data_IF_721119462745
#
_entry.id   IF_721119462745
#
_cell.length_a   1.000
_cell.length_b   1.000
_cell.length_c   1.000
_cell.angle_alpha   90.00
_cell.angle_beta   90.00
_cell.angle_gamma   90.00
#
_symmetry.space_group_name_H-M   'P 1'
#
loop_
_entity.id
_entity.type
_entity.pdbx_description
1 polymer ?
#
# COMPACT_ATOMS: atom_id res chain seq x y z
N UNK A 1 -39.01 -25.79 -5.83
CA UNK A 1 -37.75 -25.40 -6.74
C UNK A 1 -37.04 -24.85 -5.58
N UNK A 2 -35.75 -25.55 -5.36
CA UNK A 2 -35.10 -24.71 -4.16
C UNK A 2 -34.34 -24.10 -4.68
N UNK A 3 -34.20 -22.50 -4.30
CA UNK A 3 -33.08 -21.96 -5.05
C UNK A 3 -32.07 -22.12 -4.05
N UNK A 4 -31.00 -22.78 -4.64
CA UNK A 4 -29.46 -22.74 -4.17
C UNK A 4 -28.51 -21.19 -4.13
N UNK A 5 -28.93 -20.89 -3.08
CA UNK A 5 -28.15 -19.23 -2.67
C UNK A 5 -26.58 -19.56 -3.29
N UNK A 6 -26.31 -19.11 -4.34
CA UNK A 6 -24.27 -18.95 -3.94
C UNK A 6 -23.62 -18.11 -3.07
N UNK A 7 -23.01 -19.11 -2.62
CA UNK A 7 -22.71 -18.45 -1.18
C UNK A 7 -20.91 -18.63 -1.37
N UNK A 8 -20.13 -17.93 -1.17
CA UNK A 8 -18.34 -17.92 -0.95
C UNK A 8 -18.25 -17.13 0.10
N UNK A 9 -16.45 -17.65 0.88
CA UNK A 9 -16.38 -17.42 1.38
C UNK A 9 -15.19 -16.15 1.47
N UNK A 10 -15.25 -14.97 2.29
CA UNK A 10 -14.52 -14.22 1.31
C UNK A 10 -13.65 -13.79 2.71
N UNK A 11 -12.19 -13.35 2.78
CA UNK A 11 -11.43 -13.28 3.14
C UNK A 11 -10.42 -12.41 3.03
N UNK A 12 -10.01 -11.83 4.02
CA UNK A 12 -8.28 -10.23 3.55
C UNK A 12 -7.66 -10.54 4.48
N UNK A 13 -6.18 -9.94 4.72
CA UNK A 13 -5.29 -10.12 5.95
C UNK A 13 -5.17 -8.79 6.24
N UNK A 14 -5.84 -8.32 7.52
CA UNK A 14 -5.37 -6.74 8.60
C UNK A 14 -4.21 -6.20 8.24
N UNK A 15 -3.68 -5.18 7.44
CA UNK A 15 -2.37 -4.78 7.84
C UNK A 15 -1.96 -3.97 8.78
N UNK A 16 -2.95 -3.89 9.55
CA UNK A 16 -2.76 -3.18 11.13
C UNK A 16 -2.07 -4.48 11.80
N UNK A 17 -3.14 -4.84 12.19
CA UNK A 17 -2.83 -5.98 13.66
C UNK A 17 -2.47 -7.26 12.87
N UNK A 18 -2.27 -7.79 11.53
CA UNK A 18 -2.06 -8.46 10.91
C UNK A 18 -3.33 -10.36 10.84
N UNK A 19 -4.07 -9.80 11.42
CA UNK A 19 -5.12 -11.04 11.15
C UNK A 19 -6.00 -11.08 10.31
N UNK A 20 -6.31 -12.46 9.96
CA UNK A 20 -7.01 -12.52 9.01
C UNK A 20 -8.40 -12.63 9.09
N UNK A 21 -9.39 -11.59 8.43
CA UNK A 21 -10.63 -11.05 8.34
C UNK A 21 -11.17 -12.58 7.52
N UNK A 22 -12.45 -13.17 7.63
CA UNK A 22 -13.12 -13.62 6.73
C UNK A 22 -14.44 -13.51 7.24
N UNK A 23 -15.55 -13.57 6.24
CA UNK A 23 -16.62 -13.46 6.26
C UNK A 23 -17.69 -14.53 5.22
N UNK A 24 -18.68 -15.57 5.12
CA UNK A 24 -19.49 -15.62 4.25
C UNK A 24 -20.65 -14.68 3.88
N UNK A 25 -20.20 -14.68 2.60
CA UNK A 25 -20.70 -13.67 1.40
C UNK A 25 -21.80 -14.47 0.44
N UNK A 26 -23.12 -14.40 0.54
CA UNK A 26 -24.25 -14.75 -0.27
C UNK A 26 -24.49 -13.60 -1.63
N UNK A 27 -25.14 -14.25 -2.06
CA UNK A 27 -25.50 -13.12 -3.06
C UNK A 27 -26.33 -12.14 -3.06
N UNK A 28 -27.81 -12.13 -1.97
CA UNK A 28 -28.86 -11.53 -1.45
C UNK A 28 -27.94 -10.53 -0.77
N UNK A 29 -26.90 -10.50 -0.08
CA UNK A 29 -26.41 -9.24 0.42
C UNK A 29 -25.71 -8.51 -0.47
N UNK A 30 -24.56 -8.86 -0.92
CA UNK A 30 -24.05 -8.59 -2.03
C UNK A 30 -24.89 -7.72 -2.91
N UNK A 31 -25.78 -8.25 -3.32
CA UNK A 31 -26.64 -7.26 -4.10
C UNK A 31 -27.89 -6.14 -3.58
N UNK A 32 -27.86 -6.55 -2.18
CA UNK A 32 -29.00 -5.38 -1.82
C UNK A 32 -27.98 -4.18 -0.97
N UNK A 33 -26.51 -4.24 -0.82
CA UNK A 33 -25.58 -3.00 -0.50
C UNK A 33 -24.63 -3.20 -0.61
N UNK A 34 -23.50 -2.26 -0.56
CA UNK A 34 -22.04 -2.48 -0.10
C UNK A 34 -21.76 -3.58 1.12
N UNK A 35 -21.35 -4.33 0.86
CA UNK A 35 -20.30 -5.13 1.90
C UNK A 35 -18.88 -5.04 2.52
N UNK A 36 -18.87 -4.70 3.96
CA UNK A 36 -17.92 -4.16 4.83
C UNK A 36 -17.32 -5.57 5.10
N UNK A 37 -16.08 -6.15 4.92
CA UNK A 37 -15.63 -6.81 6.62
C UNK A 37 -14.99 -5.62 7.21
N UNK A 38 -14.78 -5.64 8.85
CA UNK A 38 -14.33 -4.91 9.55
C UNK A 38 -13.11 -6.18 10.25
N UNK A 39 -12.36 -5.51 10.28
CA UNK A 39 -11.08 -6.25 11.26
C UNK A 39 -11.54 -5.66 12.28
N UNK A 40 -11.52 -7.03 13.49
CA UNK A 40 -11.64 -6.60 15.16
C UNK A 40 -11.13 -5.28 15.59
N UNK A 41 -9.89 -5.46 15.32
CA UNK A 41 -9.13 -4.19 15.13
C UNK A 41 -9.94 -2.78 15.61
N UNK A 42 -10.20 -2.97 14.48
CA UNK A 42 -11.88 -1.40 14.51
C UNK A 42 -10.77 -0.75 13.12
N UNK A 43 -9.41 -0.96 12.81
CA UNK A 43 -8.68 0.24 11.99
C UNK A 43 -8.50 0.11 10.62
N UNK A 44 -9.05 -1.36 9.85
CA UNK A 44 -9.02 -1.86 8.83
C UNK A 44 -10.67 -2.28 8.16
N UNK A 45 -10.98 -1.75 7.22
CA UNK A 45 -11.96 -2.47 6.27
C UNK A 45 -11.33 -3.17 4.80
N UNK A 46 -12.30 -4.50 4.29
CA UNK A 46 -12.56 -4.59 3.08
C UNK A 46 -13.80 -4.42 2.75
N UNK A 47 -13.87 -3.86 1.54
CA UNK A 47 -15.17 -3.33 0.36
C UNK A 47 -15.84 -4.33 -0.55
N UNK A 48 -16.78 -4.68 -0.48
CA UNK A 48 -17.75 -5.11 -1.82
C UNK A 48 -18.70 -4.54 -2.28
N UNK A 49 -18.40 -4.47 -3.72
CA UNK A 49 -19.62 -3.48 -4.58
C UNK A 49 -20.13 -4.52 -5.75
N UNK A 50 -21.32 -5.01 -5.75
CA UNK A 50 -21.96 -5.28 -6.46
C UNK A 50 -22.95 -5.13 -7.77
N UNK A 51 -21.94 -4.66 -8.86
CA UNK A 51 -22.65 -3.99 -10.11
C UNK A 51 -23.15 -5.41 -11.43
N UNK A 52 -24.32 -5.07 -11.70
CA UNK A 52 -24.69 -5.71 -13.20
C UNK A 52 -24.85 -4.56 -14.40
N UNK A 53 -24.19 -5.22 -15.46
CA UNK A 53 -24.41 -4.24 -16.55
C UNK A 53 -25.52 -5.52 -17.74
N UNK A 54 -26.58 -5.16 -18.11
CA UNK A 54 -26.87 -6.08 -18.77
C UNK A 54 -26.78 -7.57 -18.28
N UNK A 55 -26.13 -8.25 -18.86
CA UNK A 55 -25.39 -9.70 -18.89
C UNK A 55 -24.58 -9.67 -17.99
N UNK A 56 -23.64 -8.93 -17.90
CA UNK A 56 -22.05 -8.47 -17.08
C UNK A 56 -22.48 -8.32 -15.65
N UNK A 57 -22.43 -9.16 -15.00
CA UNK A 57 -22.74 -9.07 -13.26
C UNK A 57 -21.11 -9.08 -12.48
N UNK A 58 -20.69 -8.04 -11.92
CA UNK A 58 -19.18 -8.18 -11.88
C UNK A 58 -19.49 -7.21 -10.08
N UNK A 59 -18.36 -7.67 -9.32
CA UNK A 59 -18.10 -7.27 -7.89
C UNK A 59 -16.98 -6.51 -7.72
N UNK A 60 -16.38 -5.54 -7.14
CA UNK A 60 -15.68 -4.85 -6.91
C UNK A 60 -15.41 -4.42 -5.51
N UNK A 61 -14.14 -5.01 -5.66
CA UNK A 61 -13.27 -4.70 -4.55
C UNK A 61 -12.00 -3.83 -4.19
N UNK A 62 -12.34 -3.05 -2.51
CA UNK A 62 -11.22 -2.18 -2.39
C UNK A 62 -10.47 -3.13 -1.22
N UNK A 63 -9.60 -3.87 -1.13
CA UNK A 63 -8.65 -4.64 -0.45
C UNK A 63 -7.64 -3.58 0.34
N UNK A 64 -7.59 -3.22 1.78
CA UNK A 64 -6.59 -3.10 2.44
C UNK A 64 -5.17 -4.00 2.29
N UNK A 65 -3.95 -3.17 1.73
CA UNK A 65 -3.28 -3.99 2.02
C UNK A 65 -1.89 -4.25 2.48
N UNK A 66 -1.30 -5.24 3.05
CA UNK A 66 -0.24 -5.21 4.51
C UNK A 66 0.76 -4.83 3.82
N UNK A 67 1.09 -4.93 2.30
CA UNK A 67 2.61 -3.57 2.05
C UNK A 67 2.60 -2.57 1.81
N UNK A 68 1.18 -2.56 0.89
CA UNK A 68 1.30 -0.76 0.49
C UNK A 68 0.17 -0.22 1.06
N UNK A 69 0.90 1.14 1.01
CA UNK A 69 -0.07 2.17 2.15
C UNK A 69 -1.44 2.42 1.89
N UNK A 70 -1.66 2.12 0.26
CA UNK A 70 -3.14 2.43 -0.07
C UNK A 70 -3.61 1.14 -0.72
N UNK A 71 -5.17 0.77 -0.60
CA UNK A 71 -5.84 -0.41 -0.37
C UNK A 71 -5.89 -0.19 -2.01
N UNK A 72 -5.64 -1.44 -2.76
CA UNK A 72 -5.99 -2.29 -4.18
C UNK A 72 -7.00 -2.16 -4.35
N UNK A 73 -7.77 -1.63 -5.89
CA UNK A 73 -9.17 -1.63 -6.37
C UNK A 73 -8.93 -3.12 -7.62
N UNK A 74 -9.48 -3.64 -7.04
CA UNK A 74 -10.12 -4.95 -8.15
C UNK A 74 -11.71 -5.35 -8.73
N UNK A 75 -12.00 -5.64 -9.96
CA UNK A 75 -13.02 -5.76 -10.61
C UNK A 75 -13.06 -7.52 -10.86
N UNK A 76 -14.21 -8.47 -10.65
CA UNK A 76 -14.04 -9.85 -10.59
C UNK A 76 -15.62 -10.16 -11.49
N UNK A 77 -15.40 -10.78 -12.51
CA UNK A 77 -17.27 -11.29 -12.82
C UNK A 77 -17.42 -12.08 -11.63
N UNK A 78 -19.01 -11.83 -11.65
CA UNK A 78 -19.50 -12.24 -10.22
C UNK A 78 -19.76 -14.30 -10.43
N UNK A 79 -19.17 -14.39 -12.11
CA UNK A 79 -19.67 -16.21 -12.43
C UNK A 79 -18.42 -16.42 -11.41
N UNK A 80 -16.91 -15.89 -11.26
CA UNK A 80 -15.90 -16.38 -11.02
C UNK A 80 -15.81 -16.21 -9.44
N UNK A 81 -16.42 -14.92 -8.94
CA UNK A 81 -16.24 -14.80 -7.40
C UNK A 81 -17.42 -16.13 -6.83
N UNK A 82 -18.28 -16.44 -7.18
CA UNK A 82 -18.82 -17.56 -6.66
C UNK A 82 -18.65 -19.02 -7.47
N UNK A 83 -17.61 -18.74 -8.19
CA UNK A 83 -17.73 -20.54 -9.32
C UNK A 83 -16.42 -21.23 -8.90
N UNK A 84 -15.40 -20.57 -8.14
CA UNK A 84 -14.17 -21.03 -8.24
C UNK A 84 -14.38 -21.69 -6.44
N UNK A 85 -13.27 -22.60 -6.34
CA UNK A 85 -12.98 -23.35 -4.92
C UNK A 85 -11.87 -22.43 -4.82
N UNK A 86 -11.03 -21.89 -4.78
CA UNK A 86 -10.15 -20.61 -4.37
C UNK A 86 -9.99 -20.27 -5.86
N UNK A 87 -9.83 -18.39 -5.48
CA UNK A 87 -9.79 -17.43 -6.55
C UNK A 87 -8.68 -16.79 -5.02
N UNK A 88 -7.60 -16.07 -6.01
CA UNK A 88 -6.81 -15.20 -5.17
C UNK A 88 -6.29 -13.60 -5.90
N UNK A 89 -6.27 -12.81 -5.00
CA UNK A 89 -6.16 -11.56 -5.47
C UNK A 89 -4.61 -11.03 -4.61
N UNK A 90 -4.33 -11.22 -5.35
CA UNK A 90 -1.97 -10.78 -5.52
C UNK A 90 -2.29 -9.02 -5.20
N UNK A 91 -1.19 -8.62 -4.66
CA UNK A 91 -1.12 -7.18 -4.41
C UNK A 91 -0.31 -7.07 -5.96
N UNK A 92 -0.42 -5.99 -6.30
CA UNK A 92 -0.24 -5.92 -7.77
C UNK A 92 1.80 -5.53 -7.70
N UNK A 93 2.13 -5.05 -6.53
CA UNK A 93 3.57 -4.39 -6.50
C UNK A 93 4.19 -6.11 -5.85
N UNK A 94 4.19 -6.90 -5.10
CA UNK A 94 4.52 -7.94 -4.15
C UNK A 94 4.08 -9.13 -4.99
N UNK A 95 4.43 -10.62 -4.87
CA UNK A 95 4.12 -11.78 -4.72
C UNK A 95 3.15 -12.19 -3.55
N UNK A 96 2.32 -11.70 -3.40
CA UNK A 96 1.53 -11.94 -1.99
C UNK A 96 0.34 -11.48 -2.30
N UNK A 97 -0.72 -12.97 -1.78
CA UNK A 97 -1.89 -13.02 -2.25
C UNK A 97 -2.49 -11.91 -0.87
N UNK A 98 -3.41 -11.13 -1.01
CA UNK A 98 -4.05 -10.09 -0.24
C UNK A 98 -5.90 -10.10 0.18
N UNK A 99 -5.84 -10.53 -0.81
CA UNK A 99 -7.32 -11.49 -0.56
C UNK A 99 -7.79 -12.41 -1.13
N UNK A 100 -8.81 -13.16 -0.64
CA UNK A 100 -8.66 -14.88 -1.39
C UNK A 100 -10.26 -14.86 -1.33
N UNK A 101 -10.95 -15.73 -2.02
CA UNK A 101 -12.38 -16.00 -2.06
C UNK A 101 -12.75 -17.26 -2.61
N UNK A 102 -13.94 -18.29 -1.97
CA UNK A 102 -14.06 -19.83 -2.67
C UNK A 102 -14.81 -20.43 -1.34
N UNK A 103 -14.21 -21.97 -1.43
CA UNK A 103 -14.64 -22.93 -0.22
C UNK A 103 -14.04 -22.35 1.56
N UNK A 104 -14.53 -22.29 2.34
CA UNK A 104 -14.35 -21.93 3.40
C UNK A 104 -13.21 -22.61 3.95
N UNK A 105 -12.22 -23.98 3.42
CA UNK A 105 -11.31 -24.74 3.58
C UNK A 105 -10.11 -24.14 3.11
N UNK A 106 -10.25 -23.94 1.43
CA UNK A 106 -9.30 -23.87 1.06
C UNK A 106 -8.84 -22.23 0.77
N UNK A 107 -10.62 -21.08 1.60
CA UNK A 107 -9.90 -19.74 2.23
C UNK A 107 -8.52 -19.69 3.28
N UNK A 108 -9.38 -20.59 4.23
CA UNK A 108 -8.63 -20.86 5.39
C UNK A 108 -6.89 -21.52 5.33
N UNK A 109 -7.04 -22.58 4.64
CA UNK A 109 -5.37 -22.95 3.96
C UNK A 109 -4.95 -21.75 3.62
N UNK A 110 -5.43 -20.92 2.33
CA UNK A 110 -4.69 -19.86 1.77
C UNK A 110 -4.07 -19.32 2.80
N UNK A 111 -5.20 -18.26 4.00
CA UNK A 111 -4.80 -17.43 4.91
C UNK A 111 -3.62 -17.93 5.86
N UNK A 112 -2.93 -19.11 6.01
CA UNK A 112 -2.54 -19.69 6.60
C UNK A 112 -1.14 -19.74 6.40
N UNK A 113 -1.15 -20.05 4.57
CA UNK A 113 0.09 -19.89 3.99
C UNK A 113 0.49 -18.45 3.85
N UNK A 114 -0.24 -17.72 3.73
CA UNK A 114 0.28 -16.41 3.35
C UNK A 114 0.71 -15.88 4.87
N UNK A 115 0.28 -16.29 6.10
CA UNK A 115 0.84 -15.86 7.13
C UNK A 115 2.49 -16.36 7.53
N UNK A 116 2.93 -17.49 7.20
CA UNK A 116 4.10 -18.31 7.25
C UNK A 116 5.10 -17.29 6.37
N UNK A 117 4.72 -17.08 4.79
CA UNK A 117 4.80 -15.96 4.64
C UNK A 117 5.45 -14.58 4.81
N UNK A 118 4.56 -13.97 5.12
CA UNK A 118 4.59 -12.60 5.36
C UNK A 118 5.63 -12.82 6.84
N UNK A 119 5.18 -13.70 7.89
CA UNK A 119 6.00 -14.03 9.15
C UNK A 119 7.59 -13.86 8.32
N UNK A 120 8.51 -15.21 7.28
CA UNK A 120 9.34 -15.35 6.88
C UNK A 120 9.80 -13.64 6.32
N UNK A 121 8.58 -12.80 6.17
CA UNK A 121 9.58 -11.42 5.55
C UNK A 121 9.71 -10.51 6.33
N UNK A 122 9.07 -11.04 7.50
CA UNK A 122 9.31 -9.89 8.60
C UNK A 122 10.82 -10.28 9.43
N UNK A 123 10.93 -11.46 9.56
CA UNK A 123 12.19 -12.10 10.05
C UNK A 123 13.31 -11.60 9.22
N UNK A 124 13.34 -11.84 8.05
CA UNK A 124 13.97 -10.90 6.64
C UNK A 124 14.20 -10.10 6.77
N UNK A 125 13.46 -8.92 7.06
CA UNK A 125 13.30 -7.49 7.28
C UNK A 125 13.63 -7.05 7.98
N UNK A 126 13.85 -8.01 9.52
CA UNK A 126 14.24 -7.73 11.14
C UNK A 126 13.53 -6.92 11.64
N UNK A 127 11.91 -6.83 11.36
CA UNK A 127 10.48 -5.77 11.77
C UNK A 127 9.93 -6.71 12.67
N UNK A 128 9.63 -6.10 13.65
CA UNK A 128 9.16 -7.03 14.82
C UNK A 128 7.17 -7.23 14.83
N UNK A 129 6.90 -6.49 13.87
CA UNK A 129 4.86 -6.09 13.80
C UNK A 129 4.55 -6.01 12.41
N UNK A 130 3.20 -6.10 12.10
CA UNK A 130 2.68 -5.80 10.94
C UNK A 130 2.64 -4.45 10.76
N UNK A 131 2.54 -3.60 12.45
CA UNK A 131 2.40 -2.15 12.16
C UNK A 131 3.92 -1.39 11.32
N UNK A 132 4.84 -2.01 11.77
CA UNK A 132 6.23 -1.64 11.24
C UNK A 132 6.68 -1.76 9.66
N UNK A 133 5.64 -2.82 9.37
CA UNK A 133 5.56 -3.14 7.35
C UNK A 133 4.81 -1.84 7.05
N UNK A 134 4.07 -1.58 7.52
CA UNK A 134 3.18 -0.27 7.19
C UNK A 134 4.47 0.96 7.53
N UNK A 135 4.99 1.18 8.31
CA UNK A 135 5.82 2.23 8.88
C UNK A 135 4.69 3.64 8.75
N UNK A 136 3.94 3.71 10.12
CA UNK A 136 3.11 5.02 10.14
C UNK A 136 4.70 6.57 9.97
N UNK A 137 5.78 5.67 9.59
CA UNK A 137 7.03 6.61 9.34
C UNK A 137 7.52 6.87 7.93
N UNK A 138 6.25 6.43 7.23
CA UNK A 138 7.36 6.37 5.62
C UNK A 138 5.52 6.71 4.60
N UNK A 139 4.77 7.94 4.74
CA UNK A 139 4.10 7.60 4.15
C UNK A 139 4.38 7.96 2.69
N UNK A 140 5.70 7.23 2.01
CA UNK A 140 6.75 7.92 0.93
C UNK A 140 5.97 7.05 -0.36
N UNK A 141 5.14 7.80 -0.97
CA UNK A 141 5.18 7.04 -2.52
C UNK A 141 6.24 6.70 -3.64
N UNK A 142 6.77 5.43 -3.66
CA UNK A 142 8.02 5.45 -4.07
C UNK A 142 8.12 5.93 -5.18
N UNK A 143 7.51 6.56 -6.27
CA UNK A 143 7.44 7.63 -7.50
C UNK A 143 7.95 8.74 -6.90
N UNK A 144 7.07 9.21 -5.91
CA UNK A 144 7.22 10.38 -4.98
C UNK A 144 8.95 10.58 -5.07
N UNK A 145 9.36 9.42 -4.32
CA UNK A 145 10.21 9.37 -3.48
C UNK A 145 11.35 9.23 -4.81
N UNK A 146 11.31 8.45 -5.52
CA UNK A 146 12.18 8.56 -6.82
C UNK A 146 12.79 9.58 -7.63
N UNK A 147 11.48 10.21 -7.87
CA UNK A 147 11.44 11.84 -9.00
C UNK A 147 12.24 12.83 -8.04
N UNK A 148 11.58 13.06 -6.46
CA UNK A 148 12.44 13.88 -5.61
C UNK A 148 14.17 13.57 -5.32
N UNK A 149 14.33 12.47 -5.01
CA UNK A 149 15.67 11.64 -5.08
C UNK A 149 16.57 12.13 -6.23
N UNK A 150 16.09 11.70 -7.71
CA UNK A 150 16.40 12.61 -9.06
C UNK A 150 16.92 13.67 -9.21
N UNK A 151 15.37 14.81 -8.54
CA UNK A 151 15.68 15.98 -8.87
C UNK A 151 16.61 16.63 -8.18
N UNK A 152 16.89 16.38 -6.54
CA UNK A 152 18.31 16.35 -5.72
C UNK A 152 19.69 16.29 -6.42
N UNK A 153 19.47 14.95 -7.08
CA UNK A 153 21.13 14.67 -7.73
C UNK A 153 21.43 15.42 -8.55
N UNK A 154 20.42 16.15 -9.30
CA UNK A 154 20.38 16.82 -11.02
C UNK A 154 20.84 18.56 -9.90
N UNK A 155 20.39 18.99 -8.77
CA UNK A 155 20.64 20.50 -8.19
C UNK A 155 21.81 19.81 -7.65
N UNK A 156 22.41 19.11 -7.03
CA UNK A 156 23.92 18.72 -6.94
C UNK A 156 24.85 19.08 -8.06
N UNK A 157 24.89 18.03 -8.95
CA UNK A 157 25.63 17.97 -10.04
C UNK A 157 25.53 19.42 -10.79
N UNK A 158 24.38 20.22 -10.71
CA UNK A 158 24.64 21.76 -11.47
C UNK A 158 25.11 22.67 -10.09
N UNK A 159 25.29 22.45 -8.97
CA UNK A 159 25.84 23.31 -8.03
C UNK A 159 24.73 24.13 -7.29
N UNK A 160 23.55 23.93 -7.76
CA UNK A 160 22.32 24.75 -7.35
C UNK A 160 21.79 24.33 -5.94
N UNK A 161 23.08 23.65 -4.96
CA UNK A 161 22.11 23.30 -3.75
C UNK A 161 22.96 24.49 -2.97
N UNK A 162 22.59 25.51 -1.89
CA UNK A 162 23.00 26.30 -1.53
C UNK A 162 22.92 25.94 0.08
N UNK A 163 23.92 26.33 0.69
CA UNK A 163 23.99 26.36 2.33
C UNK A 163 24.72 27.49 2.53
N UNK A 164 24.96 27.30 4.25
CA UNK A 164 25.58 28.45 4.87
C UNK A 164 27.49 28.38 4.69
N UNK A 165 27.71 27.19 3.59
CA UNK A 165 29.45 27.66 3.40
C UNK A 165 29.86 28.35 2.41
N UNK A 166 31.03 28.90 1.88
CA UNK A 166 31.58 29.56 1.18
C UNK A 166 31.34 29.27 0.04
N UNK A 167 30.98 30.11 -1.09
CA UNK A 167 30.15 29.46 -2.75
C UNK A 167 31.39 29.07 -3.19
N UNK A 168 32.63 29.26 -2.87
CA UNK A 168 33.57 28.45 -3.51
C UNK A 168 34.09 26.92 -3.05
N UNK A 169 33.78 26.57 -2.33
CA UNK A 169 33.76 24.95 -1.59
C UNK A 169 32.95 24.31 -2.32
N UNK A 170 33.11 22.82 -2.67
CA UNK A 170 32.64 22.19 -2.76
C UNK A 170 32.24 21.31 -1.84
N UNK A 171 30.71 21.68 -1.14
CA UNK A 171 30.39 21.45 -0.35
C UNK A 171 29.32 20.08 -0.66
N UNK A 172 29.61 18.80 0.37
CA UNK A 172 29.24 17.56 0.01
C UNK A 172 27.55 17.44 1.29
N UNK A 173 26.64 16.53 0.17
CA UNK A 173 25.87 16.84 1.07
C UNK A 173 25.04 15.28 1.37
N UNK A 174 24.58 15.04 2.39
CA UNK A 174 24.07 13.70 2.99
C UNK A 174 22.43 13.75 2.44
N UNK A 175 21.36 12.58 2.51
CA UNK A 175 20.03 12.88 1.36
C UNK A 175 19.57 11.42 2.73
N UNK A 176 18.85 11.76 3.69
CA UNK A 176 18.40 10.94 4.84
C UNK A 176 16.90 10.56 4.67
N UNK A 177 16.14 9.56 4.94
CA UNK A 177 14.94 9.45 4.71
C UNK A 177 14.75 9.51 6.28
N UNK A 178 13.76 10.67 5.98
CA UNK A 178 12.64 10.64 7.83
C UNK A 178 11.18 10.30 7.70
N UNK A 179 10.61 10.67 8.55
CA UNK A 179 9.33 10.85 8.86
C UNK A 179 8.11 11.59 8.09
N UNK A 180 8.78 13.04 7.75
CA UNK A 180 8.52 14.12 7.25
C UNK A 180 8.82 14.27 5.96
N UNK A 181 9.63 13.46 5.85
CA UNK A 181 10.31 13.35 4.08
C UNK A 181 12.09 13.18 3.71
N UNK A 182 12.32 14.05 2.61
CA UNK A 182 14.01 13.53 2.57
C UNK A 182 14.33 14.79 3.29
N UNK A 183 14.86 14.30 4.01
CA UNK A 183 16.39 15.41 4.85
C UNK A 183 17.46 15.55 3.79
N UNK A 184 17.96 16.50 3.40
CA UNK A 184 19.10 16.68 2.52
C UNK A 184 19.65 17.73 3.90
N UNK A 185 21.09 16.94 4.02
CA UNK A 185 21.94 18.23 5.09
C UNK A 185 23.23 18.28 4.54
N UNK A 186 23.78 19.29 5.11
CA UNK A 186 25.28 19.71 4.47
C UNK A 186 26.20 18.80 5.34
N UNK A 187 26.95 18.24 5.31
CA UNK A 187 28.02 17.75 5.49
C UNK A 187 29.01 18.86 6.53
N UNK A 188 29.50 19.43 5.92
CA UNK A 188 30.44 20.79 6.27
C UNK A 188 29.73 21.90 7.35
N UNK A 189 28.67 22.03 7.09
CA UNK A 189 27.83 23.44 7.77
C UNK A 189 26.80 22.97 8.84
N UNK A 190 26.70 21.33 8.42
CA UNK A 190 24.99 21.13 8.99
C UNK A 190 23.91 21.67 8.84
N UNK A 191 24.04 22.66 8.00
CA UNK A 191 22.51 23.60 7.35
C UNK A 191 21.49 22.26 6.69
N UNK A 192 20.28 22.11 6.63
CA UNK A 192 19.24 21.05 6.36
C UNK A 192 18.03 21.68 5.80
N UNK A 193 17.75 20.93 5.45
CA UNK A 193 15.77 21.51 4.30
C UNK A 193 15.34 19.79 4.27
N UNK A 194 14.31 19.78 4.80
CA UNK A 194 13.18 18.90 4.55
C UNK A 194 12.26 18.62 3.58
N UNK A 195 12.67 17.78 2.74
CA UNK A 195 11.37 18.09 1.51
C UNK A 195 10.43 17.10 1.22
N UNK A 196 8.87 17.46 1.76
CA UNK A 196 7.79 16.14 1.68
C UNK A 196 7.86 15.35 0.74
N UNK A 197 7.38 14.20 0.83
CA UNK A 197 7.29 13.32 0.28
C UNK A 197 5.78 12.54 0.57
N UNK A 198 5.26 12.88 0.71
CA UNK A 198 3.72 12.78 1.27
C UNK A 198 2.64 12.80 -0.09
N UNK A 199 2.87 13.18 -0.79
CA UNK A 199 1.94 13.69 -2.20
C UNK A 199 2.69 14.07 -3.05
N UNK A 200 2.07 13.28 -4.82
CA UNK A 200 2.35 13.74 -5.44
C UNK A 200 2.31 15.42 -6.48
N UNK A 201 1.73 15.86 -5.22
CA UNK A 201 1.74 17.78 -5.41
C UNK A 201 2.80 17.84 -4.60
N UNK A 202 3.47 17.12 -3.83
CA UNK A 202 5.24 17.69 -3.41
C UNK A 202 5.71 17.53 -4.43
N UNK A 203 5.65 16.26 -4.75
CA UNK A 203 6.67 16.33 -5.74
C UNK A 203 7.08 17.50 -7.27
N UNK A 204 5.28 17.47 -7.21
CA UNK A 204 5.24 18.11 -8.80
C UNK A 204 5.73 20.00 -8.15
N UNK A 205 5.21 20.52 -6.99
CA UNK A 205 6.14 21.72 -6.46
C UNK A 205 7.66 21.82 -6.76
N UNK A 206 8.26 20.49 -6.04
CA UNK A 206 9.72 20.49 -6.21
C UNK A 206 10.00 20.48 -7.81
N UNK A 207 9.49 19.49 -8.54
CA UNK A 207 10.13 19.43 -9.74
C UNK A 207 10.28 21.11 -10.88
N UNK A 208 9.97 21.70 -10.08
CA UNK A 208 9.77 23.23 -10.40
C UNK A 208 10.58 24.50 -9.65
N UNK A 209 11.35 23.57 -8.70
CA UNK A 209 12.08 23.91 -7.70
C UNK A 209 14.19 24.17 -8.45
N UNK A 210 14.29 25.66 -8.92
CA UNK A 210 15.41 26.06 -9.88
C UNK A 210 16.49 25.88 -8.63
N UNK A 211 16.61 26.06 -7.36
CA UNK A 211 17.37 26.15 -6.16
C UNK A 211 16.98 25.72 -5.18
N UNK A 212 17.78 25.11 -4.50
CA UNK A 212 17.22 24.20 -2.91
C UNK A 212 18.24 25.24 -2.15
N UNK A 213 17.77 25.81 -1.30
CA UNK A 213 18.35 26.33 0.05
C UNK A 213 17.93 25.90 1.15
N UNK A 214 19.64 25.56 1.75
CA UNK A 214 19.46 24.98 3.09
C UNK A 214 19.70 25.75 4.52
N UNK A 215 18.98 25.53 5.31
CA UNK A 215 18.64 26.70 6.30
C UNK A 215 19.64 26.06 7.79
#
# INVERSE_FOLDING_TARGET
MVLETKRTTVAYRCPHCGAGVLSAVDMFKLSADMVKLKCSCGKSEMTMVYSRDGDDAKVRFTVPCILCPNPHNFTVSAKLFFGQDLFVLPCPYADINIAMMGDVNHVKFELSRTELELLDLLEKAGVDSFEALHGEQYLTDPQVLEIITYMIRELDEEGKILCKCDPDFESHYDVELTPDGLKVTCADCGATKTIPTDSLIAAHDFLNTDLLELE
#
